data_IF_795412226243
#
_entry.id   IF_795412226243
#
_cell.length_a   1.000
_cell.length_b   1.000
_cell.length_c   1.000
_cell.angle_alpha   90.00
_cell.angle_beta   90.00
_cell.angle_gamma   90.00
#
_symmetry.space_group_name_H-M   'P 1'
#
loop_
_entity.id
_entity.type
_entity.pdbx_description
1 polymer ?
#
# COMPACT_ATOMS: atom_id res chain seq x y z
N UNK A 1 -8.58 27.86 6.42
CA UNK A 1 -8.13 26.23 6.03
C UNK A 1 -8.07 26.26 4.20
N UNK A 2 -7.40 25.94 4.39
CA UNK A 2 -6.60 25.33 2.64
C UNK A 2 -8.59 24.62 2.07
N UNK A 3 -8.92 24.39 1.13
CA UNK A 3 -9.59 23.50 0.24
C UNK A 3 -9.02 23.14 -0.39
N UNK A 4 -8.03 22.78 0.08
CA UNK A 4 -7.49 21.52 -1.00
C UNK A 4 -8.34 20.01 -0.94
N UNK A 5 -8.45 19.83 -2.48
CA UNK A 5 -9.41 18.01 -2.82
C UNK A 5 -8.80 17.32 -1.16
N UNK A 6 -9.38 16.55 -0.94
CA UNK A 6 -9.24 15.69 0.27
C UNK A 6 -9.91 14.37 -0.76
N UNK A 7 -9.13 13.64 -0.61
CA UNK A 7 -9.88 12.18 -1.61
C UNK A 7 -10.85 10.89 -0.84
N UNK A 8 -10.02 11.39 0.64
CA UNK A 8 -10.62 10.31 1.31
C UNK A 8 -11.85 10.46 1.92
N UNK A 9 -12.12 12.28 2.08
CA UNK A 9 -13.47 12.91 1.86
C UNK A 9 -14.38 12.72 0.73
N UNK A 10 -13.64 12.30 -0.43
CA UNK A 10 -14.60 11.84 -1.45
C UNK A 10 -14.95 11.20 -1.48
N UNK A 11 -14.34 9.74 -1.27
CA UNK A 11 -14.34 8.11 -0.89
C UNK A 11 -15.50 8.21 -0.13
N UNK A 12 -15.30 9.05 1.54
CA UNK A 12 -16.63 8.90 2.59
C UNK A 12 -17.80 9.12 1.44
N UNK A 13 -17.75 10.23 0.70
CA UNK A 13 -19.13 10.71 -0.16
C UNK A 13 -19.91 9.62 -1.18
N UNK A 14 -18.95 8.47 -1.60
CA UNK A 14 -19.37 7.80 -1.95
C UNK A 14 -20.11 6.59 -1.35
N UNK A 15 -19.90 6.69 -0.06
CA UNK A 15 -20.46 5.68 0.93
C UNK A 15 -19.39 4.76 1.42
N UNK A 16 -18.77 5.07 1.71
CA UNK A 16 -17.41 4.42 2.48
C UNK A 16 -16.90 5.04 3.80
N UNK A 17 -17.00 3.95 4.77
CA UNK A 17 -16.54 4.28 5.88
C UNK A 17 -15.16 4.47 6.26
N UNK A 18 -14.16 5.57 5.74
CA UNK A 18 -13.07 5.84 5.46
C UNK A 18 -11.89 5.88 6.74
N UNK A 19 -11.21 5.10 7.00
CA UNK A 19 -9.90 5.21 8.40
C UNK A 19 -8.80 5.60 7.48
N UNK A 20 -8.01 6.73 8.20
CA UNK A 20 -6.63 7.23 8.31
C UNK A 20 -5.84 7.08 9.69
N UNK A 21 -5.05 5.74 9.59
CA UNK A 21 -4.30 5.59 10.85
C UNK A 21 -2.65 5.94 11.01
N UNK A 22 -1.70 6.37 11.84
CA UNK A 22 -0.83 6.10 11.71
C UNK A 22 -0.22 5.09 12.10
N UNK A 23 0.63 4.50 11.36
CA UNK A 23 1.54 3.61 12.36
C UNK A 23 2.87 3.76 12.90
N UNK A 24 3.42 2.59 13.91
CA UNK A 24 4.69 2.78 13.82
C UNK A 24 5.85 3.50 12.82
N UNK A 25 6.42 3.80 13.30
CA UNK A 25 7.67 4.76 12.63
C UNK A 25 6.96 6.34 12.13
N UNK A 26 5.74 6.35 12.53
CA UNK A 26 5.40 7.96 11.55
C UNK A 26 6.14 9.01 12.73
N UNK A 27 6.56 9.91 12.19
CA UNK A 27 7.74 11.12 12.80
C UNK A 27 6.52 11.62 13.38
N UNK A 28 6.98 12.21 14.67
CA UNK A 28 6.11 13.20 15.60
C UNK A 28 5.49 12.35 16.74
N UNK A 29 5.88 11.46 17.04
CA UNK A 29 5.70 10.55 18.23
C UNK A 29 6.63 10.82 19.29
N UNK A 30 7.61 10.73 19.41
CA UNK A 30 8.94 10.43 19.90
C UNK A 30 9.70 9.62 19.07
N UNK A 31 10.97 9.87 19.67
CA UNK A 31 12.46 8.81 19.35
C UNK A 31 12.09 6.98 19.18
N UNK A 32 11.38 6.86 19.93
CA UNK A 32 10.72 5.35 20.31
C UNK A 32 9.92 4.65 19.69
N UNK A 33 9.05 5.95 19.13
CA UNK A 33 8.02 5.14 18.35
C UNK A 33 8.70 5.33 16.36
N UNK A 34 9.28 6.70 16.20
CA UNK A 34 10.36 6.70 14.74
C UNK A 34 11.75 5.33 14.82
N UNK A 35 12.12 4.49 15.94
CA UNK A 35 12.82 3.86 16.07
C UNK A 35 12.06 2.62 15.90
N UNK A 36 10.53 2.48 16.08
CA UNK A 36 9.99 0.56 16.11
C UNK A 36 9.84 0.01 14.67
N UNK A 37 10.33 0.39 13.82
CA UNK A 37 10.31 0.17 12.23
C UNK A 37 11.77 -0.11 12.22
N UNK A 38 12.93 -0.07 12.68
CA UNK A 38 14.38 0.02 12.59
C UNK A 38 14.62 -1.83 11.95
N UNK A 39 14.89 -1.85 11.19
CA UNK A 39 15.09 -3.44 10.33
C UNK A 39 13.97 -4.17 9.89
N UNK A 40 12.57 -3.00 10.33
CA UNK A 40 11.18 -4.05 9.91
C UNK A 40 10.61 -3.06 9.30
N UNK A 41 10.60 -2.66 8.18
CA UNK A 41 9.58 -2.16 7.07
C UNK A 41 7.87 -2.29 7.36
N UNK A 42 7.78 -4.10 7.38
CA UNK A 42 6.48 -4.57 7.23
C UNK A 42 5.92 -5.28 8.80
N UNK A 43 6.31 -5.62 9.24
CA UNK A 43 5.20 -6.46 10.38
C UNK A 43 4.99 -5.82 10.89
N UNK A 44 5.50 -4.64 11.91
CA UNK A 44 4.95 -3.74 13.02
C UNK A 44 3.85 -2.79 12.33
N UNK A 45 4.00 -2.39 11.34
CA UNK A 45 3.43 -1.44 10.11
C UNK A 45 1.88 -2.12 10.09
N UNK A 46 2.36 -3.01 9.43
CA UNK A 46 0.88 -4.26 9.46
C UNK A 46 0.06 -3.58 10.24
N UNK A 47 0.67 -4.86 11.52
CA UNK A 47 -0.72 -5.09 12.80
C UNK A 47 -0.69 -3.72 13.22
N UNK A 48 0.26 -2.76 13.46
CA UNK A 48 -0.86 -1.39 13.25
C UNK A 48 -2.29 -0.97 12.95
N UNK A 49 -2.13 -1.33 11.46
CA UNK A 49 -3.17 -0.94 10.54
C UNK A 49 -4.48 -2.28 10.92
N UNK A 50 -4.18 -3.78 11.46
CA UNK A 50 -4.95 -4.58 11.98
C UNK A 50 -5.52 -4.34 13.09
N UNK A 51 -4.66 -3.94 14.21
CA UNK A 51 -5.37 -3.54 15.03
C UNK A 51 -6.44 -2.11 15.62
N UNK A 52 -5.83 -1.16 14.08
CA UNK A 52 -6.94 -0.08 14.27
C UNK A 52 -8.25 -0.59 13.56
N UNK A 53 -8.21 -1.77 12.85
CA UNK A 53 -9.39 -2.28 12.39
C UNK A 53 -9.63 -3.01 13.32
N UNK A 54 -9.62 -3.68 14.36
CA UNK A 54 -10.33 -4.11 15.76
C UNK A 54 -10.58 -3.13 16.68
N UNK A 55 -10.28 -1.75 16.30
CA UNK A 55 -10.73 -1.19 17.15
C UNK A 55 -12.36 -0.25 16.72
N UNK A 56 -12.18 -0.66 15.89
CA UNK A 56 -13.45 -0.19 14.66
C UNK A 56 -14.55 -0.62 15.16
N UNK A 57 -15.01 -1.54 15.75
CA UNK A 57 -16.29 -1.99 16.25
C UNK A 57 -16.74 -1.23 17.29
N UNK A 58 -16.10 -0.90 18.21
CA UNK A 58 -16.01 -0.06 19.39
C UNK A 58 -16.33 1.62 18.61
N UNK A 59 -15.37 1.98 18.00
CA UNK A 59 -15.53 3.69 17.95
C UNK A 59 -16.33 3.73 16.53
N UNK A 60 -16.58 2.94 15.29
CA UNK A 60 -17.51 3.13 14.48
C UNK A 60 -18.64 1.82 13.98
N UNK A 61 -19.14 1.79 14.51
CA UNK A 61 -20.15 0.71 15.21
C UNK A 61 -21.38 0.48 13.39
N UNK A 62 -21.19 1.34 12.95
CA UNK A 62 -21.56 1.14 11.61
C UNK A 62 -20.85 0.63 10.19
N UNK A 63 -19.54 0.72 10.80
CA UNK A 63 -18.54 0.76 9.64
C UNK A 63 -18.56 -1.38 9.51
N UNK A 64 -18.31 -1.85 8.48
CA UNK A 64 -18.63 -3.45 8.04
C UNK A 64 -17.10 -3.69 7.66
N UNK A 65 -17.22 -4.57 8.98
CA UNK A 65 -15.41 -5.03 9.02
C UNK A 65 -15.56 -6.12 8.48
N UNK A 66 -16.36 -6.68 7.74
CA UNK A 66 -16.09 -8.02 6.85
C UNK A 66 -16.23 -7.29 4.98
N UNK A 67 -15.65 -6.29 4.99
CA UNK A 67 -15.57 -5.53 3.84
C UNK A 67 -14.58 -4.84 3.59
N UNK A 68 -13.25 -4.68 4.14
CA UNK A 68 -12.88 -4.11 3.99
C UNK A 68 -11.69 -4.11 3.26
N UNK A 69 -11.35 -2.61 2.16
CA UNK A 69 -10.24 -2.50 1.15
C UNK A 69 -8.95 -1.58 2.12
N UNK A 70 -8.14 -1.64 1.80
CA UNK A 70 -7.00 -0.82 1.55
C UNK A 70 -5.98 -0.16 0.67
N UNK A 71 -6.06 1.20 0.62
CA UNK A 71 -5.39 1.93 -0.38
C UNK A 71 -4.43 2.60 -0.23
N UNK A 72 -3.40 2.64 -0.89
CA UNK A 72 -2.28 3.39 -0.41
C UNK A 72 -1.52 3.63 -1.76
N UNK A 73 -0.66 5.05 -1.71
CA UNK A 73 0.94 5.25 -2.56
C UNK A 73 2.14 5.19 -2.24
N UNK A 74 2.86 4.77 -3.24
CA UNK A 74 4.44 4.67 -2.44
C UNK A 74 4.68 3.98 -1.11
N UNK A 75 5.10 4.29 0.16
CA UNK A 75 4.74 3.68 1.15
C UNK A 75 3.89 3.17 1.69
N UNK A 76 2.93 3.69 1.26
CA UNK A 76 1.03 2.88 1.08
C UNK A 76 0.47 1.96 0.45
N UNK A 77 1.39 2.12 -0.91
CA UNK A 77 1.32 1.35 -1.58
C UNK A 77 1.74 -0.07 -1.27
N UNK A 78 3.32 -0.19 -0.94
CA UNK A 78 3.48 -1.15 0.00
C UNK A 78 2.61 -1.94 0.52
N UNK A 79 2.52 -1.19 1.52
CA UNK A 79 1.68 -1.43 2.89
C UNK A 79 -0.03 -1.99 1.94
N UNK A 80 -0.62 -1.53 1.52
CA UNK A 80 -1.61 -1.93 0.58
C UNK A 80 -1.37 -3.52 0.07
N UNK A 81 -0.23 -3.71 -0.46
CA UNK A 81 -0.48 -4.92 -1.24
C UNK A 81 0.58 -5.82 -0.47
N UNK A 82 1.05 -5.61 0.51
CA UNK A 82 1.52 -6.52 1.84
C UNK A 82 0.31 -6.84 2.54
N UNK A 83 -0.60 -6.24 2.76
CA UNK A 83 -1.88 -6.25 3.47
C UNK A 83 -2.27 -7.68 2.88
N UNK A 84 -2.86 -7.08 1.31
CA UNK A 84 -3.64 -9.05 0.86
C UNK A 84 -3.03 -9.80 0.92
N UNK A 85 -1.73 -9.31 0.75
CA UNK A 85 -0.78 -11.09 0.70
C UNK A 85 -0.28 -11.43 1.88
N UNK A 86 -0.32 -10.43 3.29
CA UNK A 86 -0.13 -11.23 4.43
C UNK A 86 -1.31 -11.31 5.10
N UNK A 87 -2.63 -10.56 4.83
CA UNK A 87 -3.72 -10.38 6.02
C UNK A 87 -4.89 -10.40 4.57
N UNK A 88 -4.88 -11.49 4.37
CA UNK A 88 -6.42 -11.44 3.63
C UNK A 88 -7.16 -11.86 3.88
N UNK A 89 -7.17 -12.49 5.57
CA UNK A 89 -8.07 -12.76 6.87
C UNK A 89 -8.74 -11.44 6.96
N UNK A 90 -8.04 -9.98 6.59
CA UNK A 90 -8.73 -8.97 7.36
C UNK A 90 -9.10 -7.78 6.33
N UNK A 91 -7.72 -7.87 5.76
CA UNK A 91 -8.36 -6.87 3.70
C UNK A 91 -8.64 -7.36 2.80
N UNK A 92 -9.70 -7.58 2.54
CA UNK A 92 -10.46 -8.33 1.30
C UNK A 92 -10.52 -7.41 -0.08
N UNK A 93 -9.48 -6.20 -0.01
CA UNK A 93 -9.26 -5.90 -1.44
C UNK A 93 -8.16 -4.81 -1.13
N UNK A 94 -7.15 -4.90 -2.02
CA UNK A 94 -5.84 -3.58 -2.02
C UNK A 94 -5.58 -2.90 -3.38
N UNK A 95 -5.84 -1.44 -3.35
CA UNK A 95 -5.20 -0.78 -3.89
C UNK A 95 -3.84 -0.63 -3.80
N UNK A 96 -2.28 -0.93 -4.62
CA UNK A 96 -1.24 -0.03 -4.41
C UNK A 96 -0.94 0.64 -5.65
N UNK A 97 -1.23 1.71 -5.42
CA UNK A 97 0.17 2.48 -6.11
C UNK A 97 1.33 2.86 -5.82
N UNK A 98 1.77 2.97 -7.32
CA UNK A 98 3.29 3.25 -7.12
C UNK A 98 4.19 2.07 -6.06
N UNK A 99 3.69 1.22 -6.09
CA UNK A 99 4.17 0.21 -4.42
C UNK A 99 5.46 0.02 -4.87
N UNK A 100 6.63 0.53 -3.43
CA UNK A 100 7.61 -0.79 -3.35
C UNK A 100 7.59 -1.95 -3.21
N UNK A 101 8.27 -2.81 -3.77
CA UNK A 101 8.03 -3.72 -3.76
C UNK A 101 9.04 -5.06 -3.03
N UNK A 102 10.56 -4.14 -3.38
CA UNK A 102 11.62 -4.66 -2.94
C UNK A 102 12.65 -3.43 -2.85
N UNK A 103 12.55 -3.33 -1.31
CA UNK A 103 13.77 -2.18 -0.52
C UNK A 103 15.37 -2.83 -1.47
N UNK A 104 15.92 -3.12 -1.98
CA UNK A 104 16.78 -3.46 -3.01
C UNK A 104 16.67 -2.05 -4.19
N UNK A 105 15.54 -2.10 -4.93
CA UNK A 105 15.17 -1.33 -5.98
C UNK A 105 15.12 0.44 -5.34
N UNK A 106 15.10 0.23 -3.90
CA UNK A 106 15.01 1.74 -3.81
C UNK A 106 16.27 2.29 -3.13
N UNK A 107 16.25 3.66 -3.16
CA UNK A 107 17.32 4.45 -3.18
C UNK A 107 17.98 4.03 -1.54
N UNK A 108 19.19 4.16 -1.13
CA UNK A 108 20.13 3.26 -0.30
C UNK A 108 20.13 4.57 0.59
N UNK A 109 19.66 5.83 0.74
CA UNK A 109 19.57 7.27 1.56
C UNK A 109 18.48 7.04 2.35
N UNK A 110 17.30 6.60 1.55
CA UNK A 110 16.36 5.81 2.32
C UNK A 110 16.17 4.81 2.82
N UNK A 111 16.41 3.79 2.44
CA UNK A 111 16.51 2.18 2.40
C UNK A 111 17.29 2.08 3.80
N UNK A 112 18.77 2.25 3.31
CA UNK A 112 19.89 2.06 4.56
C UNK A 112 19.81 2.64 5.71
N UNK A 113 18.99 3.61 6.29
CA UNK A 113 18.42 4.29 7.01
C UNK A 113 17.54 3.86 7.91
N UNK A 114 16.72 2.62 7.41
CA UNK A 114 15.78 1.87 7.76
C UNK A 114 16.46 -0.05 8.44
N UNK A 115 17.13 -0.14 7.04
CA UNK A 115 17.32 -1.56 6.90
C UNK A 115 18.51 -2.30 7.19
N UNK A 116 19.68 -1.20 7.21
CA UNK A 116 20.83 -1.30 7.15
C UNK A 116 21.64 -1.47 5.88
N UNK A 117 23.00 -1.63 5.41
CA UNK A 117 23.70 -1.70 4.57
C UNK A 117 22.88 -3.38 3.79
N UNK A 118 22.61 -3.77 3.27
CA UNK A 118 22.30 -5.24 2.20
C UNK A 118 23.38 -6.47 2.29
N UNK A 119 24.98 -5.40 1.74
CA UNK A 119 25.81 -6.22 2.00
C UNK A 119 26.31 -6.82 2.70
N UNK A 120 25.91 -6.32 4.31
CA UNK A 120 26.17 -6.92 5.69
C UNK A 120 25.26 -7.90 6.16
N UNK A 121 24.01 -7.19 6.17
CA UNK A 121 22.65 -8.21 6.34
C UNK A 121 21.66 -7.59 5.40
N UNK A 122 21.49 -9.01 4.71
CA UNK A 122 19.82 -9.23 4.59
C UNK A 122 19.27 -9.30 4.29
N UNK A 123 18.97 -10.18 5.72
CA UNK A 123 17.92 -10.58 6.47
C UNK A 123 16.47 -9.79 6.19
N UNK A 124 16.32 -8.19 6.82
CA UNK A 124 15.39 -7.09 6.78
C UNK A 124 14.77 -6.94 5.25
N UNK A 125 15.60 -7.00 4.15
CA UNK A 125 15.25 -6.81 2.70
C UNK A 125 14.72 -8.53 2.36
N UNK A 126 15.06 -9.32 2.80
CA UNK A 126 14.61 -10.61 2.49
C UNK A 126 13.24 -10.47 3.14
N UNK A 127 12.97 -10.45 4.24
CA UNK A 127 11.80 -10.22 5.30
C UNK A 127 10.24 -9.33 4.60
N UNK A 128 11.29 -8.54 4.07
CA UNK A 128 9.79 -7.24 3.44
C UNK A 128 10.09 -7.11 2.42
N UNK A 129 10.56 -8.19 1.14
CA UNK A 129 10.10 -8.14 -0.20
C UNK A 129 9.00 -8.42 -0.51
N UNK A 130 8.05 -7.92 -0.83
CA UNK A 130 6.75 -8.76 -1.50
C UNK A 130 6.93 -9.77 -2.39
N UNK A 131 7.86 -10.10 -2.87
CA UNK A 131 8.02 -11.40 -3.83
C UNK A 131 7.57 -12.24 -3.37
N UNK A 132 8.68 -12.45 -2.03
CA UNK A 132 8.11 -14.01 -1.09
C UNK A 132 6.63 -14.74 -0.73
N UNK A 133 5.75 -12.88 -0.82
CA UNK A 133 4.44 -13.35 -0.24
C UNK A 133 3.79 -13.97 -1.39
N UNK A 134 4.60 -13.43 -2.58
CA UNK A 134 3.52 -13.51 -3.50
C UNK A 134 2.27 -14.60 -3.97
N UNK A 135 2.56 -15.54 -3.83
CA UNK A 135 2.21 -17.23 -3.53
C UNK A 135 0.97 -17.02 -2.85
N UNK A 136 0.73 -15.92 -1.97
CA UNK A 136 -0.43 -16.05 -0.50
C UNK A 136 -1.38 -15.28 -0.83
N UNK A 137 -1.58 -14.19 -2.04
CA UNK A 137 -2.56 -13.69 -2.45
C UNK A 137 -3.43 -14.69 -2.66
N UNK A 138 -5.33 -14.24 -2.06
CA UNK A 138 -6.07 -14.69 -2.05
C UNK A 138 -7.31 -13.53 -2.21
N UNK A 139 -7.17 -12.36 -2.21
CA UNK A 139 -7.95 -11.06 -2.42
C UNK A 139 -7.37 -10.19 -3.72
N UNK A 140 -8.58 -9.86 -4.22
CA UNK A 140 -8.69 -8.73 -5.73
C UNK A 140 -6.85 -7.78 -5.26
N UNK A 141 -6.39 -7.44 -6.12
CA UNK A 141 -5.12 -6.78 -5.70
C UNK A 141 -4.75 -5.55 -7.16
N UNK A 142 -5.49 -4.41 -7.13
CA UNK A 142 -5.25 -3.34 -8.07
C UNK A 142 -3.30 -2.91 -7.82
N UNK A 143 -2.64 -2.97 -9.24
CA UNK A 143 -1.28 -2.27 -9.05
C UNK A 143 -1.54 -1.12 -9.88
N UNK A 144 -1.03 0.06 -9.52
CA UNK A 144 -1.45 1.69 -10.43
C UNK A 144 0.59 1.65 -10.35
N UNK A 145 0.89 2.16 -11.73
CA UNK A 145 2.51 3.01 -11.76
C UNK A 145 2.32 3.70 -12.70
N UNK A 146 2.95 4.94 -12.60
CA UNK A 146 3.52 5.68 -13.45
C UNK A 146 4.73 5.17 -14.73
N UNK A 147 4.49 5.14 -15.70
CA UNK A 147 5.65 4.24 -16.51
C UNK A 147 6.87 5.18 -16.33
N UNK A 148 7.02 6.38 -15.89
CA UNK A 148 7.74 7.54 -16.26
C UNK A 148 8.16 8.03 -14.48
N UNK A 149 8.14 7.20 -13.56
CA UNK A 149 7.91 6.90 -11.99
C UNK A 149 9.67 7.29 -12.03
N UNK A 150 10.66 8.07 -11.68
CA UNK A 150 11.49 8.52 -11.66
C UNK A 150 12.28 8.26 -9.63
N UNK A 151 11.21 8.24 -9.30
CA UNK A 151 11.40 7.52 -7.67
C UNK A 151 11.42 6.23 -7.20
N UNK A 152 9.82 6.08 -7.36
CA UNK A 152 9.94 4.80 -7.46
C UNK A 152 9.59 3.73 -9.08
N UNK A 153 10.17 3.18 -9.22
CA UNK A 153 10.85 3.16 -11.06
C UNK A 153 9.81 2.02 -11.56
N UNK A 154 8.90 2.05 -12.34
CA UNK A 154 7.91 0.63 -12.63
C UNK A 154 8.60 -0.52 -13.06
N UNK A 155 9.63 -0.89 -12.62
CA UNK A 155 10.49 -2.04 -12.43
C UNK A 155 9.69 -2.84 -11.08
N UNK A 156 9.14 -2.21 -9.92
CA UNK A 156 8.81 -2.15 -8.91
C UNK A 156 7.29 -3.35 -8.75
N UNK A 157 6.65 -2.62 -9.61
CA UNK A 157 5.62 -3.38 -9.96
C UNK A 157 5.23 -4.39 -11.09
N UNK A 158 6.58 -4.23 -11.98
CA UNK A 158 6.29 -5.11 -12.99
C UNK A 158 7.01 -6.84 -12.17
N UNK A 159 8.04 -6.57 -11.41
CA UNK A 159 8.64 -7.59 -10.57
C UNK A 159 7.20 -8.03 -9.95
N UNK A 160 6.86 -7.21 -9.02
CA UNK A 160 5.51 -8.28 -7.94
C UNK A 160 4.31 -9.13 -9.17
N UNK A 161 4.21 -8.32 -10.57
CA UNK A 161 3.27 -8.74 -11.24
C UNK A 161 4.01 -9.91 -12.13
N UNK A 162 4.83 -10.42 -12.27
CA UNK A 162 5.68 -11.03 -12.25
C UNK A 162 5.33 -12.38 -11.48
N UNK A 163 5.90 -11.88 -10.42
CA UNK A 163 6.12 -13.03 -9.46
C UNK A 163 4.53 -13.74 -8.92
N UNK A 164 3.85 -12.95 -9.08
CA UNK A 164 2.15 -13.59 -8.58
C UNK A 164 1.54 -13.94 -9.73
N UNK A 165 1.97 -14.03 -11.07
CA UNK A 165 1.64 -13.79 -12.29
C UNK A 165 1.90 -15.97 -12.16
N UNK A 166 3.36 -15.95 -11.94
CA UNK A 166 4.17 -17.11 -11.59
C UNK A 166 3.78 -18.50 -10.56
N UNK A 167 3.58 -17.44 -9.66
CA UNK A 167 2.53 -17.98 -8.78
C UNK A 167 0.81 -18.38 -8.99
N UNK A 168 0.19 -18.35 -10.14
CA UNK A 168 -1.11 -18.22 -10.06
C UNK A 168 -2.28 -17.37 -9.55
N UNK A 169 -1.12 -16.42 -9.37
CA UNK A 169 -2.40 -15.55 -8.73
C UNK A 169 -2.77 -14.30 -9.47
N UNK A 170 -4.51 -14.11 -9.94
CA UNK A 170 -4.81 -13.19 -10.74
C UNK A 170 -4.82 -11.65 -9.95
N UNK A 171 -4.36 -10.58 -10.90
CA UNK A 171 -4.14 -9.31 -10.37
C UNK A 171 -4.26 -8.47 -11.14
N UNK A 172 -4.70 -7.24 -11.26
CA UNK A 172 -4.84 -6.10 -11.49
C UNK A 172 -3.62 -5.00 -12.11
N UNK A 173 -3.12 -4.67 -13.14
CA UNK A 173 -1.71 -3.70 -13.60
C UNK A 173 -2.68 -2.45 -14.39
N UNK A 174 -2.85 -1.55 -13.75
CA UNK A 174 -3.32 -0.02 -14.47
C UNK A 174 -1.73 0.60 -14.56
N UNK A 175 -1.17 0.52 -15.78
CA UNK A 175 0.34 1.30 -16.29
C UNK A 175 -0.32 2.84 -16.78
N UNK A 176 0.00 3.79 -16.46
CA UNK A 176 -0.21 5.04 -16.50
C UNK A 176 1.11 5.98 -17.33
N UNK A 177 0.63 5.83 -18.54
CA UNK A 177 1.66 6.32 -19.45
C UNK A 177 2.16 8.08 -19.15
N UNK A 178 3.39 8.13 -19.83
CA UNK A 178 3.80 9.57 -19.12
C UNK A 178 3.64 10.36 -17.81
N UNK A 179 3.20 9.25 -16.62
CA UNK A 179 2.65 9.82 -15.26
C UNK A 179 4.06 9.74 -14.59
N UNK A 180 4.64 10.55 -13.89
CA UNK A 180 5.57 10.17 -12.71
C UNK A 180 5.59 10.14 -11.37
N UNK A 181 6.07 9.83 -10.25
CA UNK A 181 5.55 9.08 -9.02
C UNK A 181 4.48 10.09 -8.27
N UNK A 182 4.06 11.15 -8.97
CA UNK A 182 2.99 11.89 -8.60
C UNK A 182 1.78 12.03 -10.01
N UNK A 183 0.77 12.23 -9.84
CA UNK A 183 -0.35 12.48 -11.12
C UNK A 183 -0.74 13.72 -10.71
N UNK A 184 0.19 14.41 -11.34
CA UNK A 184 -0.31 16.09 -11.25
C UNK A 184 -1.53 17.00 -12.67
N UNK A 185 -1.70 15.75 -13.08
CA UNK A 185 -2.60 16.13 -14.56
C UNK A 185 -3.84 15.98 -13.67
N UNK A 186 -4.75 16.88 -13.49
CA UNK A 186 -6.38 16.98 -12.49
C UNK A 186 -6.99 16.05 -13.58
N UNK A 187 -7.31 15.74 -14.67
CA UNK A 187 -7.93 14.59 -15.32
C UNK A 187 -7.49 13.54 -14.90
N UNK A 188 -6.31 13.28 -15.29
CA UNK A 188 -5.88 12.15 -14.77
C UNK A 188 -6.15 11.56 -13.13
N UNK A 189 -5.88 12.49 -12.48
CA UNK A 189 -6.08 12.27 -11.20
C UNK A 189 -7.29 11.92 -10.66
N UNK A 190 -8.58 12.54 -11.36
CA UNK A 190 -10.04 12.35 -11.09
C UNK A 190 -10.41 10.79 -11.84
N UNK A 191 -9.96 10.61 -13.52
CA UNK A 191 -10.63 9.57 -13.74
C UNK A 191 -9.53 8.18 -12.72
N UNK A 192 -8.42 8.67 -12.30
CA UNK A 192 -7.63 7.55 -11.16
C UNK A 192 -9.07 7.41 -10.06
N UNK A 193 -9.25 8.03 -9.49
CA UNK A 193 -10.32 7.98 -8.08
C UNK A 193 -11.32 7.24 -8.84
N UNK A 194 -11.97 7.53 -9.83
CA UNK A 194 -13.61 7.09 -10.63
C UNK A 194 -12.72 5.18 -10.47
N UNK A 195 -11.66 5.42 -11.48
CA UNK A 195 -11.34 3.99 -11.62
C UNK A 195 -10.98 2.60 -10.11
N UNK A 196 -10.76 3.56 -9.29
CA UNK A 196 -10.12 2.97 -7.71
C UNK A 196 -11.87 2.51 -7.14
N UNK A 197 -12.72 3.39 -7.54
CA UNK A 197 -13.89 3.48 -6.77
C UNK A 197 -14.84 2.29 -7.43
N UNK A 198 -14.66 2.20 -8.79
CA UNK A 198 -15.01 1.09 -9.68
C UNK A 198 -14.64 -0.30 -9.18
N UNK A 199 -13.54 -0.19 -8.81
CA UNK A 199 -12.63 -1.56 -8.30
C UNK A 199 -12.80 -1.52 -7.18
N UNK A 200 -13.34 -0.85 -5.81
CA UNK A 200 -13.29 -1.49 -4.39
C UNK A 200 -15.22 -1.79 -4.48
N UNK A 201 -16.13 -1.33 -5.21
CA UNK A 201 -17.21 -1.88 -5.34
C UNK A 201 -17.37 -2.98 -6.21
N UNK A 202 -16.71 -2.87 -7.31
CA UNK A 202 -16.77 -4.66 -7.90
C UNK A 202 -15.94 -5.57 -6.98
N UNK A 203 -14.96 -5.40 -6.17
CA UNK A 203 -15.02 -6.12 -4.82
C UNK A 203 -15.10 -6.83 -3.67
N UNK A 204 -15.85 -5.50 -3.57
CA UNK A 204 -15.88 -5.38 -1.67
C UNK A 204 -17.70 -5.72 -1.75
N UNK A 205 -18.57 -5.02 -3.04
CA UNK A 205 -19.92 -5.28 -3.14
C UNK A 205 -20.66 -4.11 -2.74
#
# INVERSE_FOLDING_TARGET
>A
ANAAFNSSQWFADQGFVVVIADNTGTPGKGSAWERGVANDLAQQVLEDQVEVLRSLDDLEPRADTTRVGIRGWSFGGYLAALAVLRRGDVFHAGIAGAPVTDWRLYDTHYTERYLGNPAVNDAPYAATSLMNDAHSLERPLLLIHGLADDNVVAAHTLQLSSALLAAGKPHEVLPLSGVTHMTPQEEVAENLLLHQLEFLRRTLG
#
